data_IF_872103479383
#
_entry.id   IF_872103479383
#
_cell.length_a   1.000
_cell.length_b   1.000
_cell.length_c   1.000
_cell.angle_alpha   90.00
_cell.angle_beta   90.00
_cell.angle_gamma   90.00
#
_symmetry.space_group_name_H-M   'P 1'
#
loop_
_entity.id
_entity.type
_entity.pdbx_description
1 polymer ?
#
# COMPACT_ATOMS: atom_id res chain seq x y z
N UNK A 1 20.29 -53.58 7.32
CA UNK A 1 21.41 -52.27 7.19
C UNK A 1 20.21 -51.16 6.15
N UNK A 2 19.57 -50.52 6.72
CA UNK A 2 18.28 -50.03 5.63
C UNK A 2 18.96 -48.46 5.83
N UNK A 3 18.63 -48.23 4.60
CA UNK A 3 19.38 -47.15 3.61
C UNK A 3 17.96 -46.08 4.03
N UNK A 4 18.24 -44.80 4.39
CA UNK A 4 17.22 -44.11 4.81
C UNK A 4 17.66 -43.10 3.72
N UNK A 5 16.25 -43.21 2.57
CA UNK A 5 15.87 -41.96 1.99
C UNK A 5 15.99 -40.71 2.43
N UNK A 6 17.11 -40.26 2.97
CA UNK A 6 16.05 -38.65 3.18
C UNK A 6 16.57 -37.44 1.89
N UNK A 7 14.99 -37.44 2.66
CA UNK A 7 14.16 -36.25 1.41
C UNK A 7 14.54 -34.86 2.31
N UNK A 8 15.32 -34.22 0.84
CA UNK A 8 16.02 -32.89 0.89
C UNK A 8 14.84 -32.04 1.56
N UNK A 9 14.84 -31.78 3.05
CA UNK A 9 14.02 -30.62 3.34
C UNK A 9 13.78 -29.51 2.91
N UNK A 10 13.28 -29.03 2.26
CA UNK A 10 12.73 -27.44 1.45
C UNK A 10 12.79 -26.33 2.72
N UNK A 11 14.71 -26.26 3.10
CA UNK A 11 14.68 -24.98 3.78
C UNK A 11 15.08 -24.02 2.66
N UNK A 12 13.56 -23.06 2.98
CA UNK A 12 13.91 -21.93 2.34
C UNK A 12 15.05 -20.89 2.41
N UNK A 13 16.29 -21.17 1.91
CA UNK A 13 17.20 -20.35 2.06
C UNK A 13 16.82 -18.98 1.43
N UNK A 14 17.07 -17.74 2.79
CA UNK A 14 16.79 -16.58 2.03
C UNK A 14 17.44 -16.07 0.58
N UNK A 15 16.56 -15.57 0.01
CA UNK A 15 17.09 -15.73 -1.62
C UNK A 15 18.66 -14.06 -1.84
N UNK A 16 20.03 -14.53 -1.83
CA UNK A 16 20.82 -13.82 -1.79
C UNK A 16 20.25 -12.25 -2.23
N UNK A 17 21.27 -11.53 -2.33
CA UNK A 17 20.95 -10.16 -3.06
C UNK A 17 21.47 -10.15 -4.78
N UNK A 18 22.28 -10.91 -4.69
CA UNK A 18 22.53 -11.31 -6.22
C UNK A 18 21.34 -12.20 -7.07
N UNK A 19 20.51 -12.93 -6.11
CA UNK A 19 19.54 -13.36 -7.22
C UNK A 19 18.60 -13.22 -7.30
N UNK A 20 18.41 -11.72 -6.47
CA UNK A 20 17.39 -10.96 -6.44
C UNK A 20 17.63 -10.35 -7.81
N UNK A 21 18.82 -9.74 -7.85
CA UNK A 21 20.00 -9.15 -9.54
C UNK A 21 19.69 -10.05 -10.57
N UNK A 22 20.25 -11.09 -10.58
CA UNK A 22 19.85 -12.06 -11.65
C UNK A 22 18.16 -12.44 -11.83
N UNK A 23 17.33 -12.50 -11.16
CA UNK A 23 15.77 -12.42 -11.37
C UNK A 23 15.21 -11.31 -11.92
N UNK A 24 16.08 -9.90 -11.55
CA UNK A 24 15.39 -8.57 -11.89
C UNK A 24 15.77 -8.29 -13.52
N UNK A 25 17.43 -8.98 -13.97
CA UNK A 25 17.87 -8.82 -15.04
C UNK A 25 17.39 -9.65 -16.21
N UNK A 26 17.08 -10.60 -15.36
CA UNK A 26 16.37 -12.21 -16.15
C UNK A 26 14.62 -11.12 -16.61
N UNK A 27 14.00 -10.96 -16.04
CA UNK A 27 12.59 -10.16 -16.30
C UNK A 27 12.93 -8.77 -16.95
N UNK A 28 13.74 -7.96 -16.89
CA UNK A 28 13.94 -6.97 -17.92
C UNK A 28 14.58 -7.42 -19.22
N UNK A 29 15.51 -8.44 -19.18
CA UNK A 29 15.97 -9.29 -20.56
C UNK A 29 14.86 -9.22 -21.10
N UNK A 30 13.19 -10.02 -20.90
CA UNK A 30 12.50 -10.80 -21.00
C UNK A 30 11.45 -9.45 -21.72
N UNK A 31 11.73 -8.29 -21.14
CA UNK A 31 10.69 -7.20 -21.06
C UNK A 31 11.62 -6.30 -22.52
N UNK A 32 12.85 -6.89 -22.67
CA UNK A 32 13.46 -5.86 -23.78
C UNK A 32 13.10 -6.98 -25.13
N UNK A 33 13.07 -8.27 -25.45
CA UNK A 33 12.71 -9.40 -26.44
C UNK A 33 11.40 -8.74 -26.67
N UNK A 34 10.46 -8.63 -25.77
CA UNK A 34 9.37 -7.98 -26.28
C UNK A 34 8.75 -7.23 -27.09
N UNK A 35 9.74 -6.36 -26.67
CA UNK A 35 9.65 -4.41 -26.67
C UNK A 35 10.52 -4.63 -28.28
N UNK A 36 11.48 -5.01 -28.62
CA UNK A 36 12.31 -5.41 -29.83
C UNK A 36 11.07 -6.44 -30.74
N UNK A 37 10.49 -7.11 -30.28
CA UNK A 37 9.58 -8.14 -30.90
C UNK A 37 8.61 -6.83 -31.66
N UNK A 38 8.03 -6.03 -30.76
CA UNK A 38 6.78 -5.40 -30.73
C UNK A 38 7.51 -4.38 -31.83
N UNK A 39 9.12 -3.71 -31.95
CA UNK A 39 9.25 -2.50 -32.90
C UNK A 39 9.77 -3.44 -33.94
N UNK A 40 9.67 -4.49 -34.31
CA UNK A 40 10.46 -5.07 -35.32
C UNK A 40 8.94 -6.00 -36.01
N UNK A 41 7.91 -5.49 -35.32
CA UNK A 41 6.29 -6.23 -36.01
C UNK A 41 6.03 -4.56 -36.24
N UNK A 42 5.64 -3.72 -35.55
CA UNK A 42 5.53 -1.85 -36.22
C UNK A 42 6.65 -1.82 -37.47
N UNK A 43 7.55 -2.17 -37.34
CA UNK A 43 8.75 -1.68 -38.66
C UNK A 43 8.36 -2.64 -39.80
N UNK A 44 7.41 -3.07 -39.62
CA UNK A 44 7.40 -4.62 -40.72
C UNK A 44 8.75 -5.50 -40.74
N UNK A 45 9.71 -5.91 -40.54
CA UNK A 45 10.52 -6.79 -40.63
C UNK A 45 10.52 -7.98 -39.04
N UNK A 46 9.57 -7.93 -38.44
CA UNK A 46 9.03 -8.96 -38.25
C UNK A 46 8.10 -9.85 -39.25
N UNK A 47 9.25 -10.73 -40.25
CA UNK A 47 8.83 -11.72 -40.39
C UNK A 47 8.69 -13.18 -39.65
N UNK A 48 7.05 -13.59 -39.49
CA UNK A 48 7.17 -13.86 -37.72
C UNK A 48 8.41 -15.49 -38.35
N UNK A 49 9.10 -15.72 -36.91
CA UNK A 49 9.28 -16.92 -37.10
C UNK A 49 9.20 -18.22 -38.21
N UNK A 50 9.61 -18.85 -39.04
CA UNK A 50 8.84 -19.70 -39.66
C UNK A 50 8.87 -20.57 -39.08
N UNK A 51 7.06 -20.85 -38.99
CA UNK A 51 6.71 -21.74 -37.66
C UNK A 51 6.99 -23.06 -38.30
N UNK A 52 7.40 -23.96 -37.46
CA UNK A 52 7.74 -25.14 -37.67
C UNK A 52 6.92 -26.00 -38.02
N UNK A 53 7.29 -26.33 -39.34
CA UNK A 53 6.13 -26.91 -40.56
C UNK A 53 5.25 -28.07 -39.73
N UNK A 54 3.96 -28.09 -39.13
CA UNK A 54 3.70 -29.34 -38.72
C UNK A 54 3.08 -30.08 -39.91
N UNK A 55 3.98 -30.96 -40.27
CA UNK A 55 3.36 -31.77 -40.99
C UNK A 55 1.67 -32.75 -41.07
N UNK A 56 1.60 -32.89 -39.67
CA UNK A 56 0.28 -34.21 -39.92
C UNK A 56 -0.98 -32.98 -39.48
N UNK A 57 -0.70 -31.89 -39.50
CA UNK A 57 -2.24 -31.10 -39.88
C UNK A 57 -3.90 -31.22 -40.57
N UNK A 58 -4.04 -32.19 -41.06
CA UNK A 58 -4.67 -32.41 -42.31
C UNK A 58 -6.69 -31.96 -42.14
N UNK A 59 -6.70 -31.52 -40.13
CA UNK A 59 -8.32 -31.45 -40.38
C UNK A 59 -8.38 -29.91 -41.11
N UNK A 60 -9.92 -29.85 -41.48
CA UNK A 60 -10.18 -28.52 -41.98
C UNK A 60 -10.57 -27.85 -40.90
N UNK A 61 -10.46 -26.30 -41.25
CA UNK A 61 -10.78 -25.55 -40.16
C UNK A 61 -12.12 -25.37 -40.05
N UNK A 62 -12.78 -25.78 -39.35
CA UNK A 62 -14.06 -26.09 -38.44
C UNK A 62 -14.13 -24.37 -37.72
N UNK A 63 -13.96 -23.52 -38.44
CA UNK A 63 -15.18 -22.23 -38.37
C UNK A 63 -16.35 -22.28 -37.66
N UNK A 64 -16.24 -22.78 -36.06
CA UNK A 64 -17.63 -22.19 -35.15
C UNK A 64 -18.03 -21.02 -35.21
N UNK A 65 -18.84 -20.15 -35.92
CA UNK A 65 -19.72 -18.96 -35.92
C UNK A 65 -19.83 -19.17 -33.85
N UNK A 66 -19.25 -17.60 -33.90
CA UNK A 66 -19.30 -17.09 -32.14
C UNK A 66 -20.52 -17.04 -32.42
N UNK A 67 -21.73 -17.84 -31.35
CA UNK A 67 -23.19 -16.98 -31.30
C UNK A 67 -22.58 -15.80 -30.96
N UNK A 68 -23.24 -14.29 -31.28
CA UNK A 68 -22.82 -12.82 -30.84
C UNK A 68 -24.11 -12.79 -29.61
N UNK A 69 -24.05 -12.27 -28.13
CA UNK A 69 -25.23 -12.76 -27.83
C UNK A 69 -26.40 -11.56 -28.33
N UNK A 70 -27.40 -12.37 -28.13
CA UNK A 70 -28.66 -11.68 -28.72
C UNK A 70 -28.83 -10.09 -28.32
N UNK A 71 -28.69 -9.47 -29.64
CA UNK A 71 -29.44 -7.97 -29.81
C UNK A 71 -30.65 -8.01 -29.26
N UNK A 72 -30.80 -7.13 -27.74
CA UNK A 72 -32.07 -6.49 -27.13
C UNK A 72 -32.51 -5.42 -28.18
N UNK A 73 -33.11 -5.64 -29.32
CA UNK A 73 -33.70 -4.07 -30.10
C UNK A 73 -34.46 -3.24 -28.82
N UNK A 74 -34.38 -2.13 -29.12
CA UNK A 74 -35.40 -1.01 -29.73
C UNK A 74 -36.17 -0.45 -28.06
N UNK A 75 -35.64 0.67 -27.67
CA UNK A 75 -36.14 1.50 -26.73
C UNK A 75 -35.73 2.77 -26.42
N UNK A 76 -35.91 3.73 -26.79
CA UNK A 76 -35.11 5.15 -26.89
C UNK A 76 -34.01 5.98 -26.64
N UNK A 77 -33.52 6.48 -27.23
CA UNK A 77 -32.79 7.40 -27.96
C UNK A 77 -32.76 8.20 -26.38
N UNK A 78 -31.57 8.55 -25.32
CA UNK A 78 -30.73 8.74 -24.52
C UNK A 78 -29.58 8.79 -24.28
N UNK A 79 -28.61 10.05 -25.10
CA UNK A 79 -27.59 10.24 -24.42
C UNK A 79 -26.67 9.83 -23.69
N UNK A 80 -26.10 8.34 -24.08
CA UNK A 80 -25.25 7.37 -23.11
C UNK A 80 -23.98 7.23 -23.38
N UNK A 81 -23.11 8.43 -24.09
CA UNK A 81 -21.88 8.73 -24.47
C UNK A 81 -20.80 9.33 -23.07
N UNK A 82 -21.50 8.90 -22.06
CA UNK A 82 -20.85 9.88 -20.78
C UNK A 82 -19.53 9.24 -19.97
N UNK A 83 -19.43 8.19 -20.08
CA UNK A 83 -18.92 7.00 -19.21
C UNK A 83 -17.70 6.17 -20.07
N UNK A 84 -17.43 6.20 -21.46
CA UNK A 84 -16.67 5.66 -22.09
C UNK A 84 -15.35 6.09 -22.14
N UNK A 85 -15.09 7.50 -22.23
CA UNK A 85 -13.80 7.97 -22.97
C UNK A 85 -12.94 8.69 -21.50
N UNK A 86 -13.28 8.35 -20.01
CA UNK A 86 -12.20 8.86 -19.05
C UNK A 86 -11.84 7.53 -18.62
N UNK A 87 -12.58 6.48 -18.93
CA UNK A 87 -11.77 5.16 -18.23
C UNK A 87 -10.33 5.01 -19.00
N UNK A 88 -10.65 5.22 -20.42
CA UNK A 88 -9.20 5.29 -21.46
C UNK A 88 -8.22 6.38 -21.68
N UNK A 89 -8.50 7.41 -20.85
CA UNK A 89 -7.88 8.45 -20.54
C UNK A 89 -6.80 7.99 -19.15
N UNK A 90 -7.80 8.11 -18.40
CA UNK A 90 -7.14 7.67 -17.10
C UNK A 90 -5.81 6.61 -17.41
N UNK A 91 -6.13 5.36 -17.77
CA UNK A 91 -5.50 4.38 -17.66
C UNK A 91 -4.48 5.08 -18.90
N UNK A 92 -4.00 5.52 -19.50
CA UNK A 92 -3.08 6.14 -20.53
C UNK A 92 -2.25 6.79 -19.39
N UNK A 93 -3.07 8.07 -18.85
CA UNK A 93 -2.72 8.92 -17.82
C UNK A 93 -1.71 7.87 -16.87
N UNK A 94 -2.00 7.05 -16.08
CA UNK A 94 -1.35 5.99 -15.48
C UNK A 94 -0.24 5.41 -16.01
N UNK A 95 0.04 5.06 -16.99
CA UNK A 95 1.07 4.69 -17.86
C UNK A 95 1.77 5.44 -18.03
N UNK A 96 1.62 6.63 -18.64
CA UNK A 96 2.65 7.81 -18.71
C UNK A 96 3.24 8.33 -17.43
N UNK A 97 2.40 8.71 -16.60
CA UNK A 97 3.66 8.24 -15.18
C UNK A 97 4.35 7.32 -14.70
N UNK A 98 3.97 5.78 -14.79
CA UNK A 98 4.70 4.56 -14.81
C UNK A 98 5.88 4.86 -15.61
N UNK A 99 5.43 5.12 -16.65
CA UNK A 99 6.53 5.62 -17.77
C UNK A 99 7.57 6.58 -17.46
N UNK A 100 7.05 7.50 -17.06
CA UNK A 100 7.75 8.85 -16.64
C UNK A 100 8.95 8.47 -15.21
N UNK A 101 8.36 8.02 -14.71
CA UNK A 101 8.86 7.59 -13.43
C UNK A 101 10.11 6.80 -13.48
N UNK A 102 9.88 5.62 -14.43
CA UNK A 102 10.76 5.00 -14.89
C UNK A 102 11.83 5.26 -15.55
N UNK A 103 11.55 6.34 -16.66
CA UNK A 103 12.73 7.11 -17.07
C UNK A 103 13.55 7.98 -16.19
N UNK A 104 12.51 8.80 -15.32
CA UNK A 104 13.81 9.52 -14.24
C UNK A 104 14.30 8.52 -13.44
N UNK A 105 13.76 6.98 -12.84
CA UNK A 105 14.64 6.04 -12.07
C UNK A 105 16.16 5.99 -13.03
N UNK A 106 15.81 5.49 -14.15
CA UNK A 106 17.17 5.22 -15.05
C UNK A 106 18.02 6.26 -15.15
N UNK A 107 17.67 7.87 -15.38
CA UNK A 107 17.85 8.71 -15.17
C UNK A 107 18.95 9.27 -14.11
N UNK A 108 18.71 8.80 -13.07
CA UNK A 108 19.01 8.81 -11.60
C UNK A 108 19.84 7.58 -11.38
N UNK A 109 20.07 6.67 -12.01
CA UNK A 109 20.70 5.07 -11.98
C UNK A 109 22.31 5.78 -12.33
N UNK A 110 22.16 6.87 -13.55
CA UNK A 110 23.50 7.17 -13.93
C UNK A 110 24.67 7.88 -13.03
N UNK A 111 24.10 8.55 -12.51
CA UNK A 111 25.01 8.83 -10.99
C UNK A 111 25.25 8.22 -10.22
N UNK A 112 26.57 8.02 -10.23
CA UNK A 112 27.39 6.78 -9.56
C UNK A 112 27.09 6.96 -8.14
N UNK A 113 26.63 5.85 -7.25
CA UNK A 113 26.29 6.04 -5.81
C UNK A 113 27.75 5.68 -5.23
N UNK A 114 29.09 5.47 -6.06
CA UNK A 114 30.14 5.61 -5.15
C UNK A 114 30.74 7.13 -5.18
N UNK A 115 30.28 8.00 -6.07
CA UNK A 115 30.63 9.55 -6.52
C UNK A 115 30.96 10.67 -4.92
N UNK A 116 30.10 9.80 -3.84
CA UNK A 116 29.68 10.35 -2.74
C UNK A 116 30.21 10.12 -1.72
N UNK A 117 30.84 8.93 -1.51
CA UNK A 117 31.92 8.58 -0.22
C UNK A 117 32.99 9.67 0.27
N UNK A 118 33.00 9.54 1.53
CA UNK A 118 33.42 11.00 1.67
C UNK A 118 34.80 10.24 2.09
N UNK A 119 35.73 11.20 1.26
CA UNK A 119 37.02 11.22 1.45
C UNK A 119 37.11 11.71 2.96
N UNK A 120 37.60 11.18 3.65
CA UNK A 120 37.99 11.12 4.87
C UNK A 120 39.58 11.81 4.98
N UNK A 121 39.33 12.64 5.12
CA UNK A 121 40.72 14.35 5.39
C UNK A 121 40.71 14.81 4.97
N UNK A 122 39.42 16.00 5.17
CA UNK A 122 39.68 17.55 5.29
C UNK A 122 38.73 18.31 6.65
N UNK A 123 39.76 18.52 7.95
CA UNK A 123 39.05 19.39 8.48
C UNK A 123 38.84 20.79 8.31
N UNK A 124 37.48 21.44 8.12
CA UNK A 124 37.06 22.53 7.88
C UNK A 124 35.89 23.17 8.73
N UNK A 125 35.72 23.94 9.59
CA UNK A 125 34.82 24.25 10.54
C UNK A 125 33.53 24.33 10.08
N UNK A 126 32.03 23.89 10.75
CA UNK A 126 31.17 24.75 10.22
C UNK A 126 30.18 23.67 11.43
N UNK A 127 30.02 24.54 12.61
CA UNK A 127 28.29 24.38 13.51
C UNK A 127 28.08 22.54 13.64
N UNK A 128 28.28 22.52 15.36
CA UNK A 128 27.59 21.56 15.80
C UNK A 128 25.92 22.75 16.11
N UNK A 129 25.34 21.61 15.38
CA UNK A 129 23.89 22.09 15.96
C UNK A 129 23.24 22.07 17.60
N UNK A 130 23.91 23.08 18.67
CA UNK A 130 23.10 23.54 19.57
C UNK A 130 21.70 23.41 19.56
N UNK A 131 20.64 22.98 20.43
CA UNK A 131 19.42 22.58 20.49
C UNK A 131 19.00 24.22 21.36
N UNK A 132 18.12 24.85 20.50
CA UNK A 132 17.50 26.08 20.72
C UNK A 132 17.13 26.15 22.76
N UNK A 133 17.02 25.54 23.29
CA UNK A 133 17.36 25.54 24.91
C UNK A 133 17.90 25.92 25.43
N UNK A 134 19.41 25.87 24.97
CA UNK A 134 20.89 26.25 25.34
C UNK A 134 21.60 28.02 24.65
N UNK A 135 20.74 28.56 24.16
CA UNK A 135 20.79 30.06 23.83
C UNK A 135 20.99 31.12 25.11
N UNK A 136 21.84 31.23 25.24
CA UNK A 136 21.96 32.88 26.20
C UNK A 136 20.76 33.74 25.59
N UNK A 137 19.69 34.30 26.84
CA UNK A 137 18.31 35.80 25.98
C UNK A 137 19.42 36.91 25.56
N UNK A 138 19.51 37.35 24.47
CA UNK A 138 19.92 38.51 23.80
C UNK A 138 18.81 39.37 24.90
N UNK A 139 19.13 40.44 26.05
CA UNK A 139 18.27 41.55 26.39
C UNK A 139 17.30 42.11 24.75
N UNK A 140 16.20 41.93 25.39
CA UNK A 140 15.03 43.15 24.45
C UNK A 140 15.44 44.69 24.53
N UNK A 141 15.66 45.10 23.34
CA UNK A 141 15.68 46.45 23.49
C UNK A 141 14.48 47.15 23.53
N UNK A 142 14.68 48.00 24.75
CA UNK A 142 12.73 48.48 24.95
C UNK A 142 12.78 49.59 23.69
N UNK A 143 11.71 49.51 22.85
CA UNK A 143 10.99 50.44 22.10
C UNK A 143 10.10 51.42 23.42
N UNK A 144 10.30 53.25 23.01
CA UNK A 144 9.65 54.39 23.89
C UNK A 144 8.50 53.81 23.50
N UNK A 145 7.29 53.97 24.48
CA UNK A 145 5.90 54.39 23.95
C UNK A 145 5.60 55.99 23.40
N UNK A 146 4.75 56.32 22.36
CA UNK A 146 4.50 57.17 21.92
C UNK A 146 5.01 58.21 20.76
N UNK A 147 4.89 58.13 19.69
CA UNK A 147 4.74 58.94 18.63
C UNK A 147 3.85 58.99 17.91
N UNK A 148 3.01 60.00 17.61
CA UNK A 148 1.65 59.87 16.68
C UNK A 148 1.69 60.39 14.88
N UNK A 149 0.91 60.61 14.47
CA UNK A 149 0.80 60.31 12.85
C UNK A 149 1.68 61.71 12.26
N UNK A 150 2.04 61.29 10.63
CA UNK A 150 2.28 62.50 10.00
C UNK A 150 3.78 62.99 10.05
N UNK A 151 4.61 64.03 9.22
CA UNK A 151 4.20 63.54 7.92
C UNK A 151 5.50 63.41 6.43
N UNK A 152 5.89 63.47 5.58
CA UNK A 152 7.09 63.37 5.12
C UNK A 152 7.74 64.90 5.28
N UNK A 153 9.01 64.60 4.76
CA UNK A 153 10.27 65.79 4.16
C UNK A 153 10.96 64.68 2.91
N UNK A 154 11.52 66.25 2.32
CA UNK A 154 11.54 66.18 1.06
C UNK A 154 13.44 65.53 0.27
N UNK A 155 13.46 65.53 -1.10
CA UNK A 155 14.55 65.49 -1.88
C UNK A 155 15.67 66.19 -1.12
N UNK A 156 16.37 65.46 -1.26
CA UNK A 156 18.23 65.60 -1.87
C UNK A 156 19.16 64.98 -2.73
N UNK A 157 19.13 65.38 -4.22
CA UNK A 157 19.47 65.39 -5.27
C UNK A 157 20.96 65.93 -4.53
N UNK A 158 22.27 64.64 -4.76
CA UNK A 158 24.07 65.45 -4.73
C UNK A 158 24.41 63.79 -5.21
N UNK A 159 24.75 64.35 -6.84
CA UNK A 159 25.70 64.08 -7.52
C UNK A 159 27.26 64.44 -7.02
N UNK A 160 27.67 63.16 -6.57
CA UNK A 160 29.40 63.16 -6.63
C UNK A 160 29.72 62.30 -7.01
N UNK A 161 30.52 62.43 -8.44
CA UNK A 161 30.69 62.08 -9.26
C UNK A 161 32.74 61.66 -8.41
N UNK A 162 31.98 60.65 -7.71
CA UNK A 162 33.53 59.88 -6.76
C UNK A 162 34.01 58.82 -8.45
N UNK A 163 34.91 59.12 -8.96
CA UNK A 163 35.80 57.94 -9.80
C UNK A 163 36.56 57.43 -8.76
N UNK A 164 35.84 56.67 -7.53
CA UNK A 164 36.65 55.45 -6.83
C UNK A 164 36.23 54.54 -8.31
N UNK A 165 37.47 54.15 -9.05
CA UNK A 165 36.87 52.76 -9.23
C UNK A 165 36.94 52.08 -8.29
N UNK A 166 35.65 51.35 -8.81
CA UNK A 166 35.46 50.18 -7.81
C UNK A 166 36.08 49.38 -7.75
N UNK A 167 36.40 48.74 -6.29
CA UNK A 167 36.99 47.66 -6.77
C UNK A 167 37.14 46.35 -7.07
N UNK A 168 35.72 46.45 -7.47
CA UNK A 168 35.03 45.31 -7.69
C UNK A 168 35.15 45.34 -9.36
N UNK A 169 35.29 46.36 -10.19
CA UNK A 169 35.76 46.41 -11.21
C UNK A 169 37.23 46.09 -11.57
N UNK A 170 38.07 45.83 -10.67
CA UNK A 170 39.17 45.14 -11.06
C UNK A 170 39.31 43.69 -11.05
N UNK A 171 37.79 43.06 -10.39
CA UNK A 171 38.13 41.74 -10.34
C UNK A 171 37.48 41.52 -11.58
N UNK A 172 38.18 40.81 -12.59
CA UNK A 172 37.80 39.93 -13.70
C UNK A 172 36.77 39.32 -12.98
N UNK A 173 35.82 39.45 -13.93
CA UNK A 173 34.41 38.40 -13.43
C UNK A 173 34.33 36.92 -13.12
N UNK A 174 35.57 36.44 -13.08
CA UNK A 174 35.91 35.17 -12.57
C UNK A 174 36.84 35.14 -11.37
N UNK A 175 36.75 36.02 -10.52
CA UNK A 175 37.78 36.12 -9.42
C UNK A 175 39.43 35.99 -9.70
N UNK A 176 39.61 35.70 -10.67
CA UNK A 176 40.83 35.53 -10.92
C UNK A 176 41.76 36.95 -10.94
N UNK A 177 42.48 37.53 -9.70
CA UNK A 177 43.68 38.27 -9.89
C UNK A 177 44.39 38.70 -10.68
N UNK A 178 44.44 39.66 -11.48
CA UNK A 178 45.12 40.12 -12.49
C UNK A 178 46.45 40.20 -11.91
N UNK A 179 47.42 39.48 -12.17
CA UNK A 179 49.28 39.56 -12.02
C UNK A 179 49.49 40.90 -12.48
N UNK A 180 50.47 41.61 -11.73
CA UNK A 180 51.23 42.62 -12.01
C UNK A 180 51.94 42.44 -13.35
N UNK A 181 51.80 42.88 -14.22
CA UNK A 181 52.51 42.50 -15.55
C UNK A 181 54.49 43.08 -15.74
N UNK A 182 54.65 43.33 -14.67
CA UNK A 182 56.37 43.94 -14.25
C UNK A 182 57.06 42.72 -14.63
N UNK A 183 56.78 41.48 -13.42
CA UNK A 183 57.21 40.52 -13.50
C UNK A 183 57.40 39.26 -14.14
N UNK A 184 56.35 39.19 -15.12
CA UNK A 184 55.81 37.82 -15.26
C UNK A 184 56.73 37.68 -16.35
N UNK A 185 57.67 35.98 -16.33
CA UNK A 185 58.37 35.65 -17.71
C UNK A 185 57.46 35.34 -19.22
N UNK A 186 57.31 35.17 -19.83
CA UNK A 186 56.93 35.08 -21.33
C UNK A 186 56.37 33.37 -20.91
N UNK A 187 56.29 33.12 -20.67
CA UNK A 187 55.93 31.59 -20.56
C UNK A 187 54.71 31.41 -19.55
N UNK A 188 54.70 32.12 -18.12
CA UNK A 188 53.74 32.59 -17.29
C UNK A 188 52.78 32.78 -17.16
N UNK A 189 52.77 34.26 -18.68
CA UNK A 189 52.26 34.87 -19.63
C UNK A 189 50.98 34.04 -20.28
N UNK A 190 51.71 33.62 -21.08
CA UNK A 190 51.29 32.37 -22.07
C UNK A 190 50.26 31.46 -21.82
N UNK A 191 50.74 31.07 -20.50
CA UNK A 191 50.28 30.12 -19.21
C UNK A 191 48.40 30.90 -18.68
N UNK A 192 49.03 32.56 -18.68
CA UNK A 192 48.15 33.47 -17.71
C UNK A 192 47.06 33.53 -18.82
N UNK A 193 47.28 33.82 -20.02
CA UNK A 193 46.13 33.91 -21.14
C UNK A 193 45.60 32.71 -21.41
N UNK A 194 46.18 31.31 -21.67
CA UNK A 194 45.48 30.32 -21.67
C UNK A 194 44.75 29.67 -20.47
N UNK A 195 45.02 29.98 -19.01
CA UNK A 195 44.12 29.68 -18.06
C UNK A 195 42.78 30.82 -18.39
N UNK A 196 42.88 32.50 -18.47
CA UNK A 196 41.95 33.02 -18.46
C UNK A 196 41.13 33.10 -19.90
N UNK A 197 41.42 32.15 -21.01
CA UNK A 197 40.95 31.74 -22.07
C UNK A 197 39.45 30.23 -21.52
N UNK A 198 40.38 29.53 -21.07
CA UNK A 198 39.98 28.31 -20.36
C UNK A 198 38.81 28.83 -19.28
N UNK A 199 39.41 29.60 -18.40
CA UNK A 199 38.10 30.09 -17.56
C UNK A 199 37.01 31.01 -18.19
N UNK A 200 37.22 31.48 -19.02
CA UNK A 200 36.03 31.83 -19.95
C UNK A 200 34.98 31.10 -20.30
N UNK A 201 35.50 29.83 -21.13
CA UNK A 201 34.93 28.86 -21.92
C UNK A 201 34.14 28.21 -20.84
N UNK A 202 34.39 27.77 -19.58
CA UNK A 202 33.57 26.99 -18.16
C UNK A 202 33.13 27.94 -17.64
N UNK A 203 33.50 29.12 -17.89
CA UNK A 203 31.95 29.79 -17.16
C UNK A 203 31.14 30.05 -17.55
N UNK A 204 31.19 29.84 -18.44
CA UNK A 204 29.98 30.08 -19.87
C UNK A 204 29.32 28.74 -19.47
N UNK A 205 29.88 27.52 -19.76
CA UNK A 205 29.56 26.13 -19.13
C UNK A 205 28.55 26.10 -17.60
N UNK A 206 29.66 26.37 -16.86
CA UNK A 206 29.01 26.41 -15.19
C UNK A 206 27.72 27.40 -15.58
N UNK A 207 27.63 28.62 -15.80
CA UNK A 207 26.35 29.18 -15.43
C UNK A 207 25.09 28.60 -16.76
N UNK A 208 25.62 27.99 -17.59
CA UNK A 208 24.58 26.80 -18.42
C UNK A 208 24.25 26.23 -17.41
N UNK A 209 25.43 25.37 -16.72
CA UNK A 209 24.53 24.02 -15.89
C UNK A 209 23.43 24.75 -14.57
N UNK A 210 24.73 25.84 -14.09
CA UNK A 210 23.32 26.37 -13.02
C UNK A 210 21.85 26.74 -13.38
N UNK A 211 22.03 27.52 -14.69
CA UNK A 211 20.44 27.86 -15.15
C UNK A 211 19.83 26.23 -15.42
N UNK A 212 20.36 25.18 -15.99
CA UNK A 212 19.90 23.67 -15.78
C UNK A 212 19.33 23.66 -14.67
N UNK A 213 20.46 23.77 -13.73
CA UNK A 213 19.92 23.33 -12.08
C UNK A 213 18.61 24.10 -11.85
N UNK A 214 18.49 25.22 -11.73
CA UNK A 214 17.39 26.46 -11.64
C UNK A 214 16.40 26.07 -12.33
N UNK A 215 16.18 25.29 -13.65
CA UNK A 215 14.83 25.28 -14.49
C UNK A 215 14.60 23.96 -13.81
N UNK A 216 14.81 22.72 -13.57
CA UNK A 216 14.73 21.46 -12.70
C UNK A 216 14.44 21.72 -11.73
N UNK A 217 15.05 22.46 -10.81
CA UNK A 217 14.29 22.83 -9.25
C UNK A 217 12.86 23.42 -9.29
N UNK A 218 12.98 24.55 -10.08
CA UNK A 218 11.37 25.33 -10.73
C UNK A 218 10.65 24.47 -11.11
N UNK A 219 10.73 23.35 -12.60
CA UNK A 219 10.02 22.22 -12.94
C UNK A 219 9.32 21.05 -11.58
N UNK A 220 10.17 20.89 -10.56
CA UNK A 220 9.95 19.52 -9.87
C UNK A 220 9.03 20.54 -8.43
N UNK A 221 9.27 21.73 -8.14
CA UNK A 221 8.58 22.79 -7.11
C UNK A 221 6.85 22.72 -7.98
N UNK A 222 6.84 22.91 -9.15
CA UNK A 222 5.86 23.02 -10.38
C UNK A 222 4.89 21.39 -10.18
N UNK A 223 5.45 20.70 -9.97
CA UNK A 223 5.29 18.97 -9.78
C UNK A 223 4.54 18.59 -8.63
N UNK A 224 5.20 19.49 -7.59
CA UNK A 224 5.20 19.50 -6.16
C UNK A 224 3.30 20.26 -6.06
N UNK A 225 3.26 21.17 -6.13
CA UNK A 225 2.29 21.80 -6.35
C UNK A 225 1.09 21.54 -7.00
N UNK A 226 0.87 20.30 -7.84
CA UNK A 226 0.26 20.04 -8.91
C UNK A 226 -0.30 18.87 -8.03
N UNK A 227 0.71 17.87 -7.79
CA UNK A 227 0.21 17.21 -6.76
C UNK A 227 -0.17 17.25 -5.85
N UNK A 228 -0.04 18.44 -5.19
CA UNK A 228 -0.71 18.59 -3.70
C UNK A 228 -2.22 19.08 -4.57
N UNK A 229 -2.55 19.79 -4.96
CA UNK A 229 -3.35 20.18 -5.79
C UNK A 229 -4.27 19.04 -5.65
N UNK A 230 -3.86 18.15 -6.57
CA UNK A 230 -4.25 16.42 -6.76
C UNK A 230 -5.20 16.03 -6.02
N UNK A 231 -4.55 15.89 -5.14
CA UNK A 231 -4.74 14.97 -3.06
C UNK A 231 -5.63 15.99 -2.69
N UNK A 232 -5.63 17.51 -2.38
CA UNK A 232 -6.44 18.03 -2.06
C UNK A 232 -7.96 17.95 -2.95
N UNK A 233 -7.84 18.02 -3.51
CA UNK A 233 -9.23 17.49 -4.53
C UNK A 233 -9.43 15.84 -4.40
N UNK A 234 -9.00 15.14 -4.56
CA UNK A 234 -9.14 14.13 -4.11
C UNK A 234 -9.42 13.66 -2.56
N UNK A 235 -9.22 14.63 -1.35
CA UNK A 235 -9.50 14.41 0.10
C UNK A 235 -10.86 15.26 0.12
N UNK A 236 -11.53 16.81 -0.78
CA UNK A 236 -12.59 17.04 -0.79
C UNK A 236 -13.43 16.08 -1.30
N UNK A 237 -13.30 15.50 -2.31
CA UNK A 237 -13.54 14.26 -2.47
C UNK A 237 -14.31 12.79 -1.83
N UNK A 238 -13.57 12.30 -1.04
CA UNK A 238 -13.46 11.34 -0.24
C UNK A 238 -14.58 12.16 1.28
N UNK A 239 -14.44 13.16 1.72
CA UNK A 239 -14.55 13.92 2.66
C UNK A 239 -16.14 14.01 2.16
N UNK A 240 -16.51 14.70 0.99
CA UNK A 240 -17.86 14.65 0.07
C UNK A 240 -18.47 13.75 0.39
N UNK A 241 -18.53 12.48 -0.25
CA UNK A 241 -18.79 11.27 0.17
C UNK A 241 -18.96 10.41 1.51
N UNK A 242 -18.17 11.10 2.42
CA UNK A 242 -18.18 10.42 3.49
C UNK A 242 -19.21 10.83 4.56
N UNK A 243 -19.54 12.50 4.41
CA UNK A 243 -21.01 13.49 4.18
C UNK A 243 -22.23 13.18 4.00
N UNK A 244 -22.43 12.91 2.37
CA UNK A 244 -23.29 11.97 1.72
C UNK A 244 -23.57 10.69 2.97
N UNK A 245 -22.47 9.55 2.80
CA UNK A 245 -23.33 8.52 3.66
C UNK A 245 -23.08 8.53 5.00
N UNK A 246 -23.24 9.48 5.63
CA UNK A 246 -23.06 9.94 6.95
C UNK A 246 -24.72 10.40 6.90
N UNK A 247 -24.89 11.30 6.00
CA UNK A 247 -26.57 11.77 6.11
C UNK A 247 -27.33 10.82 5.47
N UNK A 248 -27.23 9.42 4.49
CA UNK A 248 -27.88 8.58 4.58
C UNK A 248 -27.90 7.78 5.35
N UNK A 249 -26.98 7.64 6.51
CA UNK A 249 -27.50 6.65 7.76
C UNK A 249 -28.45 7.45 8.52
N UNK A 250 -27.67 8.34 8.84
CA UNK A 250 -28.88 9.58 9.37
C UNK A 250 -30.03 9.37 8.63
N UNK A 251 -30.40 9.37 7.30
CA UNK A 251 -31.51 9.57 7.11
C UNK A 251 -32.32 8.15 7.40
N UNK A 252 -31.48 7.12 7.21
CA UNK A 252 -31.95 5.79 7.56
C UNK A 252 -32.24 5.41 8.60
N UNK A 253 -31.81 5.68 10.10
CA UNK A 253 -31.64 5.79 11.67
C UNK A 253 -33.42 6.81 11.43
N UNK A 254 -33.48 8.23 11.17
CA UNK A 254 -34.49 8.77 11.42
C UNK A 254 -35.66 8.11 10.50
N UNK A 255 -35.41 7.16 9.22
CA UNK A 255 -37.06 6.21 8.83
C UNK A 255 -37.44 5.68 10.03
N UNK A 256 -36.23 5.05 10.01
CA UNK A 256 -36.57 3.78 11.13
C UNK A 256 -37.23 4.08 12.20
N UNK A 257 -37.04 5.31 12.91
CA UNK A 257 -37.87 5.64 14.65
C UNK A 257 -38.72 5.99 13.99
N UNK A 258 -39.56 5.36 12.68
CA UNK A 258 -41.24 5.55 12.86
C UNK A 258 -41.73 4.39 14.29
N UNK A 259 -43.05 5.31 14.87
CA UNK A 259 -43.10 5.16 16.10
C UNK A 259 -43.47 3.24 16.14
N UNK A 260 -42.63 2.25 16.94
CA UNK A 260 -42.50 1.06 16.88
C UNK A 260 -44.02 1.02 17.32
N UNK A 261 -44.87 -0.21 16.29
CA UNK A 261 -46.14 -0.61 17.00
C UNK A 261 -45.75 -1.33 18.54
N UNK A 262 -46.61 -0.98 19.39
CA UNK A 262 -46.45 -2.06 20.57
C UNK A 262 -46.37 -3.34 20.28
N UNK A 263 -45.43 -4.17 20.15
CA UNK A 263 -45.49 -5.60 19.99
C UNK A 263 -45.99 -6.35 20.62
N UNK A 264 -47.63 -7.09 19.93
CA UNK A 264 -47.83 -8.28 21.15
C UNK A 264 -47.20 -9.01 21.50
N UNK A 265 -47.60 -9.70 22.76
CA UNK A 265 -46.31 -10.70 23.53
C UNK A 265 -46.67 -11.86 23.19
N UNK A 266 -46.97 -12.60 21.78
CA UNK A 266 -47.30 -13.75 21.70
C UNK A 266 -46.85 -14.97 19.99
N UNK A 267 -46.21 -13.71 19.58
CA UNK A 267 -45.09 -14.19 18.88
C UNK A 267 -43.71 -13.94 19.07
N UNK A 268 -43.26 -14.94 19.90
CA UNK A 268 -41.59 -15.04 19.56
C UNK A 268 -40.92 -15.86 18.44
N UNK A 269 -40.45 -15.14 17.49
CA UNK A 269 -40.09 -16.29 16.35
C UNK A 269 -39.18 -17.33 16.97
N UNK A 270 -39.38 -18.47 17.44
CA UNK A 270 -38.72 -19.60 17.13
C UNK A 270 -37.30 -19.52 17.49
N UNK A 271 -37.24 -19.26 18.84
CA UNK A 271 -35.67 -19.83 19.63
C UNK A 271 -34.32 -19.50 19.04
N UNK A 272 -33.65 -18.50 19.49
CA UNK A 272 -32.01 -17.88 19.30
C UNK A 272 -31.46 -19.18 19.50
N UNK A 273 -31.42 -20.17 18.72
CA UNK A 273 -29.89 -20.78 18.64
C UNK A 273 -29.30 -19.96 18.57
N UNK A 274 -27.76 -20.42 19.10
CA UNK A 274 -26.66 -19.10 19.14
C UNK A 274 -26.74 -18.74 17.50
N UNK A 275 -26.71 -17.58 17.65
CA UNK A 275 -26.67 -16.96 16.50
C UNK A 275 -25.04 -17.37 15.86
N UNK A 276 -24.96 -17.99 14.33
CA UNK A 276 -23.89 -18.52 13.87
C UNK A 276 -22.89 -16.66 13.26
N UNK A 277 -23.44 -15.49 13.69
CA UNK A 277 -22.84 -15.08 13.55
C UNK A 277 -21.85 -14.81 14.44
N UNK A 278 -22.36 -14.71 15.92
CA UNK A 278 -21.40 -14.80 17.17
C UNK A 278 -20.36 -15.41 17.40
N UNK A 279 -20.88 -16.85 16.54
CA UNK A 279 -19.29 -17.48 16.58
C UNK A 279 -18.20 -17.05 15.93
N UNK A 280 -18.46 -16.33 15.11
CA UNK A 280 -16.96 -15.59 14.44
C UNK A 280 -16.24 -14.24 15.42
N UNK A 281 -17.24 -13.39 16.01
CA UNK A 281 -16.98 -12.46 16.98
C UNK A 281 -16.49 -13.37 18.44
N UNK A 282 -16.42 -13.83 18.65
CA UNK A 282 -16.26 -14.87 19.61
C UNK A 282 -14.80 -15.43 19.33
N UNK A 283 -15.00 -16.33 18.48
CA UNK A 283 -13.47 -16.51 17.47
C UNK A 283 -12.47 -15.84 17.14
N UNK A 284 -12.69 -14.29 16.51
CA UNK A 284 -11.90 -13.49 16.14
C UNK A 284 -11.26 -12.40 17.47
N UNK A 285 -12.54 -12.47 18.81
CA UNK A 285 -11.51 -11.76 19.84
C UNK A 285 -10.76 -12.98 20.57
N UNK A 286 -10.88 -14.51 20.31
CA UNK A 286 -10.23 -15.28 20.61
C UNK A 286 -8.19 -15.24 19.73
N UNK A 287 -8.42 -15.22 18.53
CA UNK A 287 -7.15 -14.33 18.07
C UNK A 287 -6.39 -13.75 18.29
N UNK A 288 -7.41 -12.44 18.52
CA UNK A 288 -6.66 -10.64 18.59
C UNK A 288 -6.04 -10.60 19.83
N UNK A 289 -6.95 -11.21 20.98
CA UNK A 289 -6.14 -11.22 22.28
C UNK A 289 -4.92 -11.41 22.51
N UNK A 290 -3.77 -10.96 21.52
CA UNK A 290 -2.37 -11.12 22.09
C UNK A 290 -1.91 -10.04 23.47
N UNK A 291 -2.59 -9.27 23.70
CA UNK A 291 -2.10 -7.90 24.34
C UNK A 291 -2.87 -7.90 26.06
N UNK A 292 -3.99 -8.93 26.20
CA UNK A 292 -4.45 -8.87 27.16
C UNK A 292 -4.45 -10.57 28.16
N UNK A 293 -3.40 -10.31 28.59
CA UNK A 293 -2.77 -12.12 28.87
C UNK A 293 -3.95 -12.19 30.04
N UNK A 294 -4.57 -11.04 31.17
CA UNK A 294 -4.89 -11.62 32.09
C UNK A 294 -6.33 -12.42 31.89
N UNK A 295 -7.37 -12.23 31.09
CA UNK A 295 -8.85 -13.07 31.01
C UNK A 295 -8.60 -14.40 31.08
N UNK A 296 -8.83 -15.07 32.73
CA UNK A 296 -8.83 -16.82 32.72
C UNK A 296 -10.10 -17.11 31.45
N UNK A 297 -9.67 -17.77 30.65
CA UNK A 297 -10.83 -18.30 30.08
C UNK A 297 -11.05 -19.46 30.42
N UNK A 298 -12.37 -19.76 30.57
CA UNK A 298 -13.11 -21.25 30.87
C UNK A 298 -13.51 -22.30 30.08
N UNK A 299 -13.62 -23.50 29.92
CA UNK A 299 -13.99 -24.12 28.77
C UNK A 299 -15.31 -24.05 27.90
N UNK A 300 -16.20 -23.25 28.48
CA UNK A 300 -17.60 -22.64 28.00
C UNK A 300 -17.42 -20.98 27.68
N UNK A 301 -16.41 -20.73 27.23
CA UNK A 301 -15.78 -19.21 26.61
C UNK A 301 -15.45 -19.59 25.41
N UNK A 302 -14.73 -20.67 25.15
CA UNK A 302 -14.42 -21.32 23.92
C UNK A 302 -15.71 -21.37 22.79
N UNK A 303 -15.43 -21.03 21.77
CA UNK A 303 -16.73 -20.79 20.63
C UNK A 303 -16.87 -22.17 19.83
N UNK A 304 -17.11 -23.59 20.95
CA UNK A 304 -16.98 -24.75 20.41
C UNK A 304 -17.89 -25.02 19.12
N UNK A 305 -17.63 -25.95 18.07
CA UNK A 305 -18.94 -25.76 17.09
C UNK A 305 -20.05 -26.41 16.71
N UNK A 306 -20.97 -26.20 17.99
CA UNK A 306 -21.84 -26.95 18.43
C UNK A 306 -22.77 -25.87 19.21
N UNK A 307 -24.32 -25.79 18.97
CA UNK A 307 -25.22 -25.57 19.67
C UNK A 307 -25.45 -25.83 20.90
N UNK A 308 -25.28 -24.19 21.52
CA UNK A 308 -25.13 -24.34 23.03
C UNK A 308 -27.07 -25.03 23.58
N UNK A 309 -27.17 -25.98 24.41
CA UNK A 309 -28.23 -25.90 24.92
C UNK A 309 -28.88 -24.55 25.24
N UNK A 310 -29.82 -24.49 24.52
CA UNK A 310 -30.21 -22.85 24.88
C UNK A 310 -31.47 -23.35 26.24
N UNK A 311 -30.93 -23.03 27.07
CA UNK A 311 -31.81 -22.59 28.44
C UNK A 311 -33.04 -22.19 28.42
N UNK A 312 -33.11 -22.53 27.35
CA UNK A 312 -35.55 -22.86 27.54
C UNK A 312 -36.29 -23.50 27.91
N UNK A 313 -36.26 -22.85 29.13
CA UNK A 313 -37.42 -23.44 30.08
C UNK A 313 -37.01 -23.57 31.69
N UNK A 314 -35.71 -23.15 32.11
CA UNK A 314 -35.13 -23.43 33.47
C UNK A 314 -34.80 -22.44 34.07
N UNK A 315 -35.74 -22.26 34.71
CA UNK A 315 -36.09 -21.44 35.47
C UNK A 315 -34.60 -21.08 36.26
N UNK A 316 -33.87 -20.57 36.74
CA UNK A 316 -32.71 -20.24 37.91
C UNK A 316 -31.34 -20.83 37.42
N UNK A 317 -30.58 -19.64 36.55
CA UNK A 317 -29.26 -19.92 37.12
C UNK A 317 -27.96 -20.62 36.83
N UNK A 318 -28.55 -22.04 36.02
CA UNK A 318 -27.49 -23.49 35.94
C UNK A 318 -26.93 -22.87 34.50
N UNK A 319 -26.11 -22.29 34.34
CA UNK A 319 -25.60 -22.34 32.27
C UNK A 319 -25.21 -23.53 32.72
N UNK A 320 -25.98 -24.61 31.72
CA UNK A 320 -25.63 -26.02 31.40
C UNK A 320 -24.19 -25.67 30.55
N UNK A 321 -23.23 -26.14 31.20
CA UNK A 321 -21.85 -26.39 30.64
C UNK A 321 -21.66 -27.27 29.35
N UNK A 322 -21.17 -26.72 28.61
CA UNK A 322 -20.84 -27.72 26.97
C UNK A 322 -19.55 -28.86 27.39
N UNK A 323 -20.99 -30.47 27.81
CA UNK A 323 -19.98 -31.36 27.73
C UNK A 323 -19.21 -32.30 26.85
N UNK A 324 -18.45 -32.47 27.13
CA UNK A 324 -17.26 -33.44 25.72
C UNK A 324 -18.17 -34.23 24.88
N UNK A 325 -19.30 -35.35 25.33
CA UNK A 325 -20.26 -35.77 24.63
C UNK A 325 -21.23 -34.84 23.97
N UNK A 326 -20.96 -33.75 23.48
CA UNK A 326 -21.87 -32.91 22.87
C UNK A 326 -20.82 -33.01 21.48
N UNK A 327 -19.99 -33.20 21.64
CA UNK A 327 -19.07 -32.84 20.36
C UNK A 327 -19.41 -34.12 20.03
N UNK A 328 -20.20 -34.47 19.37
CA UNK A 328 -20.28 -35.68 18.36
C UNK A 328 -20.60 -35.12 16.38
N UNK A 329 -20.29 -35.99 15.80
CA UNK A 329 -20.26 -35.42 14.27
C UNK A 329 -21.76 -35.00 14.07
N UNK A 330 -22.83 -35.29 14.48
CA UNK A 330 -24.32 -34.52 14.14
C UNK A 330 -24.55 -33.83 14.34
N UNK A 331 -24.15 -32.82 15.97
CA UNK A 331 -24.37 -31.72 16.39
C UNK A 331 -23.22 -30.87 15.44
N UNK A 332 -21.73 -31.14 15.35
CA UNK A 332 -21.12 -30.17 14.68
C UNK A 332 -21.54 -30.00 13.40
N UNK A 333 -22.03 -31.43 12.48
CA UNK A 333 -22.71 -30.87 11.13
C UNK A 333 -23.72 -29.94 11.03
N UNK A 334 -24.36 -30.53 11.87
CA UNK A 334 -25.79 -29.33 12.15
C UNK A 334 -25.15 -27.77 12.49
N UNK A 335 -24.11 -27.87 13.18
CA UNK A 335 -23.88 -26.21 13.25
C UNK A 335 -22.73 -25.68 12.10
N UNK A 336 -22.28 -26.70 11.24
CA UNK A 336 -21.57 -25.72 10.67
C UNK A 336 -22.45 -25.96 8.97
N UNK A 337 -23.31 -26.34 8.90
CA UNK A 337 -24.16 -26.27 8.19
C UNK A 337 -25.19 -24.77 8.11
N UNK A 338 -25.67 -24.71 9.25
CA UNK A 338 -26.16 -23.53 9.36
C UNK A 338 -24.99 -22.26 9.58
N UNK A 339 -23.88 -22.03 10.11
CA UNK A 339 -22.85 -21.13 9.93
C UNK A 339 -22.98 -21.18 7.95
N UNK A 340 -22.67 -21.97 7.78
CA UNK A 340 -22.59 -22.01 5.49
C UNK A 340 -23.58 -21.34 5.53
N UNK A 341 -24.83 -21.94 5.50
CA UNK A 341 -26.08 -20.66 5.10
C UNK A 341 -25.90 -19.55 5.89
N UNK A 342 -25.48 -18.99 6.67
CA UNK A 342 -25.25 -17.61 6.78
C UNK A 342 -24.40 -16.93 6.27
N UNK A 343 -23.23 -17.31 5.81
CA UNK A 343 -22.04 -16.95 4.96
C UNK A 343 -22.65 -16.86 3.60
N UNK A 344 -23.55 -17.99 3.42
CA UNK A 344 -23.84 -17.77 2.06
C UNK A 344 -24.60 -16.72 1.82
N UNK A 345 -25.70 -16.31 2.78
CA UNK A 345 -26.43 -15.05 2.70
C UNK A 345 -26.46 -13.66 2.43
N UNK A 346 -24.99 -13.57 4.06
CA UNK A 346 -24.27 -12.37 3.71
C UNK A 346 -23.62 -12.12 2.42
N UNK A 347 -23.20 -13.00 1.39
CA UNK A 347 -22.82 -13.12 0.37
C UNK A 347 -23.56 -12.92 -0.98
N UNK A 348 -25.21 -12.44 -0.95
CA UNK A 348 -25.73 -12.16 -1.98
C UNK A 348 -24.60 -11.54 -3.83
N UNK A 349 -24.70 -13.18 -4.46
CA UNK A 349 -24.38 -13.16 -5.88
C UNK A 349 -23.52 -14.28 -6.30
N UNK A 350 -23.09 -15.47 -5.47
CA UNK A 350 -22.12 -16.14 -6.02
C UNK A 350 -23.06 -18.12 -6.05
N UNK A 351 -23.19 -17.78 -7.47
CA UNK A 351 -23.72 -19.26 -7.75
C UNK A 351 -23.33 -20.46 -7.37
N UNK A 352 -22.77 -20.49 -6.72
CA UNK A 352 -21.53 -21.92 -5.82
C UNK A 352 -22.23 -22.13 -5.00
N UNK A 353 -23.02 -23.81 -5.35
CA UNK A 353 -23.91 -24.40 -4.32
C UNK A 353 -24.14 -24.49 -3.16
N UNK A 354 -24.66 -24.54 -2.29
CA UNK A 354 -24.28 -24.72 -0.44
C UNK A 354 -23.60 -25.56 -0.28
N UNK A 355 -22.70 -26.81 -0.82
CA UNK A 355 -22.33 -27.55 -0.33
C UNK A 355 -20.55 -27.06 -0.59
N UNK A 356 -20.56 -26.32 -1.65
CA UNK A 356 -19.15 -25.57 -1.71
C UNK A 356 -18.68 -24.54 -0.64
N UNK A 357 -19.76 -24.02 -0.04
CA UNK A 357 -19.99 -23.37 1.28
C UNK A 357 -19.38 -23.84 2.55
N UNK A 358 -20.00 -24.72 3.03
CA UNK A 358 -19.98 -25.77 3.94
C UNK A 358 -18.63 -26.53 3.73
N UNK A 359 -17.84 -26.89 2.72
CA UNK A 359 -17.17 -27.25 2.52
C UNK A 359 -15.62 -26.45 3.19
N UNK A 360 -15.79 -25.28 2.43
CA UNK A 360 -14.90 -23.66 2.67
C UNK A 360 -14.59 -23.61 4.56
N UNK A 361 -15.94 -24.18 5.14
CA UNK A 361 -16.48 -23.14 6.61
C UNK A 361 -15.80 -24.45 7.27
N UNK A 362 -15.34 -25.77 7.18
CA UNK A 362 -15.23 -26.79 7.64
C UNK A 362 -13.57 -27.19 7.81
N UNK A 363 -13.20 -26.47 6.39
CA UNK A 363 -11.42 -26.81 5.89
C UNK A 363 -10.83 -25.31 6.93
N UNK A 364 -11.51 -24.06 7.28
CA UNK A 364 -11.45 -22.98 8.08
C UNK A 364 -11.49 -23.67 9.59
N UNK A 365 -12.53 -24.12 9.96
CA UNK A 365 -12.62 -24.64 11.25
C UNK A 365 -11.79 -25.88 11.22
N UNK A 366 -11.00 -26.25 10.35
CA UNK A 366 -9.72 -27.34 11.00
C UNK A 366 -8.47 -26.50 11.04
N UNK A 367 -8.52 -25.31 10.12
CA UNK A 367 -7.12 -24.75 10.17
C UNK A 367 -7.57 -23.87 11.84
N UNK A 368 -8.57 -23.82 12.24
CA UNK A 368 -9.05 -23.36 13.84
C UNK A 368 -8.93 -24.01 14.54
N UNK A 369 -9.27 -24.88 14.84
CA UNK A 369 -9.22 -25.96 15.74
C UNK A 369 -8.19 -26.83 15.50
N UNK A 370 -7.00 -26.71 14.49
CA UNK A 370 -5.59 -27.50 15.08
C UNK A 370 -4.88 -27.96 16.43
N UNK A 371 -4.55 -28.47 16.92
CA UNK A 371 -4.48 -29.17 18.04
C UNK A 371 -3.29 -27.90 18.50
N UNK A 372 -2.20 -28.04 17.04
CA UNK A 372 -0.40 -27.64 17.15
C UNK A 372 -1.23 -25.81 17.45
N UNK A 373 -1.84 -25.50 16.42
CA UNK A 373 -2.10 -23.55 17.00
C UNK A 373 -3.32 -23.13 17.25
N UNK A 374 -3.67 -24.43 17.85
CA UNK A 374 -5.00 -24.36 19.20
C UNK A 374 -4.89 -24.10 20.52
N UNK A 375 -3.47 -25.10 20.68
CA UNK A 375 -2.35 -25.26 22.19
C UNK A 375 -1.92 -23.57 22.38
N UNK A 376 -1.08 -23.47 21.20
CA UNK A 376 -0.12 -22.57 21.08
C UNK A 376 -1.19 -20.67 21.72
N UNK A 377 -1.91 -20.83 21.09
CA UNK A 377 -2.72 -19.35 21.25
C UNK A 377 -4.22 -19.35 22.24
N UNK A 378 -5.00 -20.67 22.69
CA UNK A 378 -5.93 -20.47 23.72
C UNK A 378 -5.34 -21.03 25.08
N UNK A 379 -4.50 -22.06 24.98
CA UNK A 379 -4.41 -23.08 26.32
C UNK A 379 -3.01 -22.18 27.17
N UNK A 380 -2.58 -21.29 26.44
CA UNK A 380 -2.27 -20.65 27.30
C UNK A 380 -3.28 -19.38 28.21
N UNK A 381 -4.17 -19.02 28.31
CA UNK A 381 -5.34 -17.84 28.59
C UNK A 381 -6.32 -18.75 29.25
N UNK A 382 -6.17 -20.19 29.29
CA UNK A 382 -7.57 -21.10 29.42
C UNK A 382 -6.95 -21.41 31.66
N UNK A 383 -7.77 -21.01 32.09
CA UNK A 383 -7.67 -21.81 33.41
C UNK A 383 -7.24 -23.15 33.71
N UNK A 384 -6.16 -23.66 34.69
CA UNK A 384 -5.34 -24.62 34.43
C UNK A 384 -6.67 -26.13 34.87
N UNK A 385 -7.32 -26.00 35.53
CA UNK A 385 -8.30 -27.04 35.72
C UNK A 385 -9.02 -27.38 34.60
N UNK A 386 -9.04 -26.33 33.54
CA UNK A 386 -9.85 -26.63 32.50
C UNK A 386 -9.16 -26.84 31.48
N UNK A 387 -8.20 -26.80 31.31
CA UNK A 387 -7.05 -27.13 30.21
C UNK A 387 -7.07 -28.46 29.80
N UNK A 388 -6.94 -29.49 30.56
CA UNK A 388 -7.13 -30.56 29.74
C UNK A 388 -8.53 -30.83 29.04
N UNK A 389 -9.86 -30.53 29.88
CA UNK A 389 -10.93 -30.71 29.03
C UNK A 389 -10.52 -29.48 27.83
N UNK A 390 -9.94 -28.83 27.47
CA UNK A 390 -10.26 -27.68 26.29
C UNK A 390 -8.95 -28.68 25.38
N UNK A 391 -8.41 -29.32 25.92
CA UNK A 391 -7.25 -29.70 25.03
C UNK A 391 -8.31 -31.50 24.49
N UNK A 392 -9.07 -32.18 25.44
CA UNK A 392 -9.74 -33.23 24.92
C UNK A 392 -10.51 -32.75 23.70
N UNK A 393 -11.29 -31.37 24.19
CA UNK A 393 -12.22 -30.87 23.20
C UNK A 393 -11.61 -30.42 21.85
N UNK A 394 -10.76 -29.56 21.70
CA UNK A 394 -9.99 -29.12 20.90
C UNK A 394 -9.49 -30.43 20.03
N UNK A 395 -8.85 -31.56 20.19
CA UNK A 395 -8.61 -33.09 19.61
C UNK A 395 -10.32 -33.54 19.17
N UNK A 396 -11.02 -33.79 19.93
CA UNK A 396 -12.19 -34.41 19.66
C UNK A 396 -13.08 -33.59 18.48
N UNK A 397 -12.90 -32.22 18.51
CA UNK A 397 -13.20 -31.24 17.43
C UNK A 397 -12.59 -31.64 16.03
N UNK A 398 -11.14 -31.64 16.43
CA UNK A 398 -10.10 -31.96 15.07
C UNK A 398 -10.66 -33.19 14.15
N UNK A 399 -11.03 -34.12 15.16
CA UNK A 399 -11.07 -35.28 14.48
C UNK A 399 -12.52 -35.41 14.11
N UNK A 400 -13.59 -34.95 14.47
CA UNK A 400 -14.93 -34.68 14.11
C UNK A 400 -14.87 -34.06 12.66
N UNK A 401 -14.18 -32.74 13.05
CA UNK A 401 -14.33 -32.13 11.01
C UNK A 401 -13.63 -32.90 10.14
N UNK A 402 -12.49 -33.44 10.67
CA UNK A 402 -11.81 -34.26 9.90
C UNK A 402 -12.52 -35.16 8.99
N UNK A 403 -13.36 -36.04 9.81
CA UNK A 403 -14.30 -37.08 9.24
C UNK A 403 -15.38 -35.81 8.44
N UNK A 404 -16.16 -35.09 8.96
CA UNK A 404 -17.10 -34.13 8.24
C UNK A 404 -16.48 -34.20 6.84
N UNK A 405 -15.19 -33.72 6.67
CA UNK A 405 -14.62 -33.63 5.29
C UNK A 405 -14.66 -34.83 4.76
N UNK A 406 -14.61 -35.73 4.67
CA UNK A 406 -14.53 -37.06 4.05
C UNK A 406 -16.07 -37.71 3.76
N UNK A 407 -17.10 -36.76 4.60
CA UNK A 407 -17.95 -37.14 4.06
C UNK A 407 -19.15 -36.17 2.87
N UNK A 408 -18.53 -34.73 3.45
CA UNK A 408 -18.35 -33.28 2.08
C UNK A 408 -17.67 -33.51 0.77
#
# INVERSE_FOLDING_TARGET
>A
MGEYDVRPSKIKLKETKTDKAEKIYRHEQRRYRKEQERISRANGYAVSPPRPFREESISPPRKRPKQRPQDFEEGEDGEGEWMGGYGRRAREEVEKREWEDKMHWMANEVSDPFADWPTFGRAGPSFSHIPERWRPSSPSIPRPPGFGPFPFPPFSNRHVHSTRRNPLDEIDPYGIPIPPLGHMTESEYTNFVRQGMYARRRAEEMFAAERHRREHEAREREKEIEREKRERKEERRRHRREREEYERHRARSSASSSPIPIPHPHTIPYGALDDPTKYFTRWESLQTGGEVESTELLFDDIPWPVFRPSARGRSSGSSESILLDTLTLENVRKFMTAVAGHLSTSKSSSAGGTTGDLRKTVREAIRNFHPDRFYSRVLGRVREKDREKVRQGADQVSRVLNDLVKIV
#
